data_IF_449574205010
#
_entry.id   IF_449574205010
#
_cell.length_a   1.000
_cell.length_b   1.000
_cell.length_c   1.000
_cell.angle_alpha   90.00
_cell.angle_beta   90.00
_cell.angle_gamma   90.00
#
_symmetry.space_group_name_H-M   'P 1'
#
loop_
_entity.id
_entity.type
_entity.pdbx_description
1 polymer ?
#
# COMPACT_ATOMS: atom_id res chain seq x y z
N UNK A 1 8.75 -4.85 -17.31
CA UNK A 1 7.93 -6.14 -16.96
C UNK A 1 7.25 -5.44 -15.50
N UNK A 2 5.49 -5.30 -15.49
CA UNK A 2 5.05 -4.74 -14.62
C UNK A 2 4.88 -5.22 -13.34
N UNK A 3 5.40 -4.81 -12.79
CA UNK A 3 5.10 -5.58 -11.27
C UNK A 3 3.38 -5.98 -10.65
N UNK A 4 3.52 -6.24 -9.63
CA UNK A 4 1.57 -6.38 -9.55
C UNK A 4 0.95 -4.93 -9.34
N UNK A 5 -0.30 -4.85 -9.19
CA UNK A 5 -0.81 -3.66 -9.60
C UNK A 5 -2.21 -3.28 -8.51
N UNK A 6 -1.83 -2.84 -8.02
CA UNK A 6 -3.00 -2.04 -6.78
C UNK A 6 -4.22 -0.79 -7.57
N UNK A 7 -4.95 -1.08 -7.33
CA UNK A 7 -6.00 -0.36 -7.84
C UNK A 7 -6.36 0.39 -6.40
N UNK A 8 -6.86 1.43 -6.04
CA UNK A 8 -7.71 2.37 -5.09
C UNK A 8 -8.54 3.08 -5.17
N UNK A 9 -9.56 2.34 -5.05
CA UNK A 9 -11.23 3.00 -4.59
C UNK A 9 -11.42 4.04 -3.95
N UNK A 10 -11.85 5.18 -3.78
CA UNK A 10 -12.21 5.98 -2.42
C UNK A 10 -13.42 6.83 -2.35
N UNK A 11 -13.41 7.83 -2.10
CA UNK A 11 -14.80 8.70 -2.25
C UNK A 11 -13.33 10.21 -2.29
N UNK A 12 -13.89 10.78 -3.03
CA UNK A 12 -12.93 12.26 -3.42
C UNK A 12 -12.51 12.72 -1.88
N UNK A 13 -13.88 12.78 -1.01
CA UNK A 13 -13.61 13.54 -0.20
C UNK A 13 -12.12 12.32 1.21
N UNK A 14 -11.62 11.43 0.81
CA UNK A 14 -11.02 10.63 1.53
C UNK A 14 -9.81 10.91 0.53
N UNK A 15 -9.09 11.63 0.14
CA UNK A 15 -7.96 11.64 -0.73
C UNK A 15 -6.98 11.77 0.18
N UNK A 16 -7.14 12.54 1.05
CA UNK A 16 -5.53 12.73 2.19
C UNK A 16 -5.78 11.64 3.39
N UNK A 17 -6.88 11.34 3.60
CA UNK A 17 -6.83 9.53 4.42
C UNK A 17 -5.66 8.89 3.62
N UNK A 18 -6.24 8.45 2.12
CA UNK A 18 -6.05 7.30 1.34
C UNK A 18 -4.13 7.84 0.66
N UNK A 19 -3.98 9.30 0.44
CA UNK A 19 -2.59 9.14 0.14
C UNK A 19 -1.42 9.00 1.54
N UNK A 20 -2.09 9.79 3.06
CA UNK A 20 -1.14 8.98 4.42
C UNK A 20 -1.35 7.55 3.89
N UNK A 21 -2.17 6.62 3.81
CA UNK A 21 -2.63 5.52 4.23
C UNK A 21 -1.28 4.44 3.35
N UNK A 22 -1.49 5.16 2.28
CA UNK A 22 -0.72 4.46 1.02
C UNK A 22 0.55 4.80 0.58
N UNK A 23 1.26 5.88 1.85
CA UNK A 23 2.40 6.93 1.19
C UNK A 23 3.46 5.80 1.42
N UNK A 24 3.46 4.81 2.23
CA UNK A 24 4.77 3.98 2.03
C UNK A 24 4.57 2.45 1.00
N UNK A 25 2.81 2.14 0.92
CA UNK A 25 2.95 1.00 -0.09
C UNK A 25 3.20 1.80 -1.34
N UNK A 26 3.27 2.66 -1.69
CA UNK A 26 3.90 3.25 -3.16
C UNK A 26 5.54 3.34 -3.16
N UNK A 27 5.90 3.08 -1.78
CA UNK A 27 7.28 2.31 -2.09
C UNK A 27 7.89 0.90 -2.20
N UNK A 28 7.04 -0.09 -2.22
CA UNK A 28 7.27 -1.56 -2.72
C UNK A 28 6.77 -1.28 -4.31
N UNK A 29 7.68 -2.73 -4.90
CA UNK A 29 7.85 -2.73 -6.37
C UNK A 29 6.61 -3.53 -6.96
N UNK A 30 5.43 -2.75 -6.57
CA UNK A 30 3.44 -2.98 -7.14
C UNK A 30 3.67 -1.37 -7.66
N UNK A 31 3.43 -1.91 -8.81
CA UNK A 31 2.30 -0.51 -9.18
C UNK A 31 0.91 -0.04 -8.12
N UNK A 32 0.91 1.29 -7.61
CA UNK A 32 -0.15 2.19 -6.95
C UNK A 32 -1.05 2.96 -7.64
N UNK A 33 -2.48 2.52 -8.50
CA UNK A 33 -3.25 3.65 -8.46
C UNK A 33 -4.43 4.33 -7.61
N UNK A 34 -4.36 5.62 -7.23
CA UNK A 34 -5.43 6.16 -6.48
C UNK A 34 -6.38 6.87 -7.94
N UNK A 35 -7.61 6.10 -7.69
CA UNK A 35 -8.69 6.79 -8.65
C UNK A 35 -8.84 7.73 -8.95
N UNK A 36 -8.74 8.89 -7.70
CA UNK A 36 -9.20 10.35 -8.05
C UNK A 36 -8.10 11.27 -8.41
N UNK A 37 -6.56 11.32 -8.28
CA UNK A 37 -5.77 11.93 -8.42
C UNK A 37 -5.66 12.15 -9.74
N UNK A 38 -6.37 11.29 -10.70
CA UNK A 38 -5.99 11.08 -12.03
C UNK A 38 -7.42 12.13 -13.06
N UNK A 39 -8.85 11.86 -11.74
CA UNK A 39 -9.80 12.70 -12.62
C UNK A 39 -9.77 14.31 -12.34
N UNK A 40 -9.28 14.64 -11.50
CA UNK A 40 -8.34 15.93 -11.35
C UNK A 40 -7.81 16.51 -12.37
N UNK A 41 -6.74 15.16 -12.88
CA UNK A 41 -5.84 15.81 -13.98
C UNK A 41 -6.68 16.12 -15.59
N UNK A 42 -7.76 15.87 -15.71
CA UNK A 42 -8.11 16.25 -16.80
C UNK A 42 -8.14 14.75 -17.78
N UNK A 43 -8.03 13.76 -17.10
CA UNK A 43 -8.05 12.49 -17.78
C UNK A 43 -9.70 11.98 -17.31
N UNK A 44 -9.96 11.23 -19.32
CA UNK A 44 -11.27 10.26 -19.49
C UNK A 44 -11.64 9.33 -18.15
N UNK A 45 -12.51 8.74 -17.67
CA UNK A 45 -13.19 7.94 -16.59
C UNK A 45 -12.27 6.75 -17.54
N UNK A 46 -12.44 6.48 -18.75
CA UNK A 46 -12.63 5.27 -20.02
C UNK A 46 -11.10 4.87 -19.44
N UNK A 47 -10.16 5.98 -19.08
CA UNK A 47 -8.55 5.12 -18.82
C UNK A 47 -8.95 4.71 -17.40
N UNK A 48 -9.62 4.76 -16.58
CA UNK A 48 -10.04 4.36 -15.12
C UNK A 48 -10.19 3.00 -15.24
N UNK A 49 -11.15 2.64 -16.00
CA UNK A 49 -11.87 1.52 -16.50
C UNK A 49 -9.85 0.17 -16.89
N UNK A 50 -9.33 0.97 -17.60
CA UNK A 50 -8.65 0.23 -17.77
C UNK A 50 -7.27 0.04 -16.81
N UNK A 51 -7.15 0.64 -15.96
CA UNK A 51 -6.12 1.17 -14.52
C UNK A 51 -6.63 -0.53 -14.09
N UNK A 52 -8.56 0.03 -13.39
CA UNK A 52 -8.92 -1.40 -12.55
C UNK A 52 -8.84 -2.75 -13.25
N UNK A 53 -8.97 -3.14 -14.70
CA UNK A 53 -9.07 -3.84 -15.51
C UNK A 53 -7.62 -5.07 -15.42
N UNK A 54 -6.75 -3.71 -15.36
CA UNK A 54 -5.51 -4.90 -15.30
C UNK A 54 -4.87 -4.70 -13.85
N UNK A 55 -5.68 -4.28 -12.42
CA UNK A 55 -5.33 -4.48 -11.45
C UNK A 55 -5.18 -6.08 -10.72
N UNK A 56 -4.53 -6.54 -10.06
CA UNK A 56 -3.96 -7.70 -9.61
C UNK A 56 -5.03 -7.47 -8.22
N UNK A 57 -4.66 -6.86 -7.83
CA UNK A 57 -6.02 -6.32 -6.62
C UNK A 57 -6.31 -5.23 -6.26
N UNK A 58 -8.14 -4.91 -5.61
CA UNK A 58 -8.29 -3.62 -5.58
C UNK A 58 -8.51 -2.98 -4.28
N UNK A 59 -8.15 -2.21 -3.43
CA UNK A 59 -8.45 -1.80 -2.20
C UNK A 59 -9.24 -0.71 -2.17
N UNK A 60 -10.87 -0.70 -1.27
CA UNK A 60 -11.92 0.19 -1.39
C UNK A 60 -11.53 0.39 -0.09
N UNK A 61 -11.57 1.83 0.03
CA UNK A 61 -11.56 2.91 1.66
C UNK A 61 -12.77 2.99 1.36
N UNK A 62 -13.20 2.30 2.80
CA UNK A 62 -14.89 2.64 2.83
C UNK A 62 -14.89 3.33 4.32
N UNK A 63 -15.21 4.75 4.22
CA UNK A 63 -15.48 5.84 5.23
C UNK A 63 -17.44 6.25 4.87
N UNK A 64 -18.01 6.99 5.44
CA UNK A 64 -19.04 7.88 5.52
C UNK A 64 -19.44 8.58 4.35
N UNK A 65 -17.95 8.84 3.93
CA UNK A 65 -17.82 9.59 2.56
C UNK A 65 -18.00 8.71 1.15
N UNK A 66 -17.59 7.40 1.01
CA UNK A 66 -17.82 6.19 0.36
C UNK A 66 -18.92 5.51 0.03
N UNK A 67 -19.39 5.40 1.13
CA UNK A 67 -20.45 4.34 1.38
C UNK A 67 -21.61 4.42 0.82
N UNK A 68 -22.29 5.72 0.42
CA UNK A 68 -23.14 6.40 -1.19
C UNK A 68 -22.50 6.82 -1.99
N UNK A 69 -20.89 7.06 -2.39
CA UNK A 69 -20.39 6.95 -3.63
C UNK A 69 -20.72 5.64 -4.82
N UNK A 70 -21.76 6.18 -5.65
CA UNK A 70 -21.85 5.44 -6.64
C UNK A 70 -20.83 5.45 -7.39
N UNK A 71 -19.61 5.68 -7.45
CA UNK A 71 -18.73 5.27 -8.43
C UNK A 71 -17.86 4.19 -7.44
N UNK A 72 -17.94 4.41 -6.16
CA UNK A 72 -16.77 3.20 -5.20
C UNK A 72 -17.92 1.97 -5.58
N UNK A 73 -19.37 2.46 -5.49
CA UNK A 73 -19.86 0.80 -5.55
C UNK A 73 -19.57 0.76 -7.27
N UNK A 74 -19.80 1.17 -8.18
CA UNK A 74 -19.21 0.33 -9.46
C UNK A 74 -18.04 0.09 -9.46
N UNK A 75 -17.38 0.52 -9.85
CA UNK A 75 -15.43 0.23 -9.10
C UNK A 75 -15.78 -1.34 -8.38
N UNK A 76 -16.01 -1.33 -7.36
CA UNK A 76 -16.38 -2.53 -6.50
C UNK A 76 -17.08 -3.56 -7.56
N UNK A 77 -18.30 -3.47 -7.90
CA UNK A 77 -19.14 -4.14 -8.50
C UNK A 77 -18.32 -4.65 -9.80
N UNK A 78 -17.48 -4.12 -10.78
CA UNK A 78 -16.36 -4.24 -11.51
C UNK A 78 -15.38 -5.52 -11.04
N UNK A 79 -14.92 -5.11 -10.52
CA UNK A 79 -13.59 -5.39 -10.00
C UNK A 79 -14.39 -7.33 -9.36
N UNK A 80 -15.52 -7.19 -8.57
CA UNK A 80 -15.87 -8.61 -8.39
C UNK A 80 -16.38 -9.46 -9.79
N UNK A 81 -16.91 -8.42 -10.39
CA UNK A 81 -17.63 -9.19 -11.43
C UNK A 81 -16.57 -9.83 -12.71
N UNK A 82 -15.18 -9.31 -12.46
CA UNK A 82 -13.70 -9.52 -12.92
C UNK A 82 -13.28 -10.62 -12.05
N UNK A 83 -13.35 -10.89 -11.52
CA UNK A 83 -12.56 -11.79 -10.60
C UNK A 83 -11.48 -11.56 -9.55
N UNK A 84 -11.38 -10.18 -9.59
CA UNK A 84 -9.85 -9.51 -9.33
C UNK A 84 -10.82 -9.20 -7.70
N UNK A 85 -9.36 -9.23 -6.61
CA UNK A 85 -9.79 -9.84 -5.37
C UNK A 85 -10.04 -8.36 -5.33
N UNK A 86 -11.17 -8.05 -4.34
CA UNK A 86 -11.49 -6.50 -3.38
C UNK A 86 -11.10 -6.82 -1.97
N UNK A 87 -9.98 -6.23 -1.51
CA UNK A 87 -9.79 -5.85 0.27
C UNK A 87 -10.08 -4.53 0.48
N UNK A 88 -11.64 -4.65 1.37
CA UNK A 88 -11.82 -3.84 2.14
C UNK A 88 -11.20 -3.17 3.44
N UNK A 89 -10.67 -1.79 3.03
CA UNK A 89 -10.49 -0.87 3.84
C UNK A 89 -11.57 -0.09 4.49
N UNK A 90 -11.84 -0.15 5.73
CA UNK A 90 -12.94 0.23 6.21
C UNK A 90 -13.05 0.41 7.89
N UNK A 91 -13.23 2.01 8.17
CA UNK A 91 -13.19 2.71 9.71
C UNK A 91 -14.73 2.42 10.30
N UNK A 92 -15.82 1.71 9.79
CA UNK A 92 -16.65 1.17 10.26
C UNK A 92 -17.63 -0.29 9.36
N UNK A 93 -17.44 -1.53 10.07
CA UNK A 93 -18.39 -2.23 9.35
C UNK A 93 -19.30 -2.06 8.89
N UNK A 94 -20.19 -1.04 9.39
CA UNK A 94 -21.78 -0.40 8.78
C UNK A 94 -21.16 0.13 7.47
N UNK A 95 -20.09 0.61 7.05
CA UNK A 95 -19.71 1.25 5.34
C UNK A 95 -19.27 -0.26 4.82
N UNK A 96 -19.26 -1.37 5.16
CA UNK A 96 -19.46 -2.35 4.04
C UNK A 96 -20.70 -2.92 3.56
N UNK A 97 -21.04 -2.56 2.60
CA UNK A 97 -22.20 -2.53 1.60
C UNK A 97 -22.39 -3.21 0.35
N UNK A 98 -23.06 -4.28 0.04
CA UNK A 98 -23.42 -4.71 -1.38
C UNK A 98 -22.64 -5.82 -0.87
N UNK A 99 -21.99 -6.02 -1.99
CA UNK A 99 -21.47 -7.29 -2.20
C UNK A 99 -19.91 -7.11 -1.15
N UNK A 100 -19.89 -6.43 -0.47
CA UNK A 100 -18.80 -6.64 0.85
C UNK A 100 -19.26 -6.48 2.21
N UNK A 101 -20.47 -6.84 2.16
CA UNK A 101 -21.42 -6.84 3.79
C UNK A 101 -20.85 -7.94 4.86
N UNK A 102 -20.32 -9.17 3.74
CA UNK A 102 -20.04 -10.16 4.45
C UNK A 102 -18.16 -10.42 4.22
N UNK A 103 -17.30 -9.55 3.83
CA UNK A 103 -15.93 -9.46 3.39
C UNK A 103 -15.23 -9.31 4.79
N UNK A 104 -13.85 -9.81 4.91
CA UNK A 104 -12.83 -9.48 6.15
C UNK A 104 -12.60 -8.20 5.47
N UNK A 105 -12.13 -7.04 6.20
CA UNK A 105 -11.96 -6.11 6.16
C UNK A 105 -10.68 -5.83 6.66
N UNK A 106 -9.74 -4.63 6.20
CA UNK A 106 -9.01 -3.83 7.30
C UNK A 106 -9.42 -2.56 7.83
N UNK A 107 -9.31 -2.93 9.00
CA UNK A 107 -9.58 -2.00 10.24
C UNK A 107 -9.04 -0.23 9.79
N UNK A 108 -9.89 0.24 9.67
CA UNK A 108 -9.24 1.75 9.59
C UNK A 108 -8.99 2.25 10.53
N UNK A 109 -8.06 2.59 11.84
CA UNK A 109 -7.74 3.09 13.00
C UNK A 109 -7.31 4.47 12.90
N UNK A 110 -7.87 5.72 13.20
CA UNK A 110 -7.46 6.64 12.83
C UNK A 110 -6.36 7.23 14.03
N UNK A 111 -6.51 6.91 14.87
CA UNK A 111 -6.20 7.03 16.12
C UNK A 111 -4.44 6.22 16.58
N UNK A 112 -4.75 5.28 15.74
CA UNK A 112 -3.26 4.58 15.04
C UNK A 112 -3.22 3.93 13.61
N UNK A 113 -2.92 4.82 13.06
CA UNK A 113 -2.59 4.95 11.50
C UNK A 113 -1.22 3.82 10.78
N UNK A 114 -0.57 3.81 12.05
CA UNK A 114 0.20 2.48 11.67
C UNK A 114 0.02 1.52 12.09
N UNK A 115 -1.15 1.14 12.97
CA UNK A 115 -1.58 -0.12 12.56
C UNK A 115 -2.19 -0.76 11.66
N UNK A 116 -3.17 0.49 10.99
CA UNK A 116 -3.84 0.50 9.64
C UNK A 116 -3.16 0.41 8.55
N UNK A 117 -1.72 0.96 8.32
CA UNK A 117 -0.67 1.00 7.28
C UNK A 117 -0.28 -0.93 7.52
N UNK A 118 -0.13 -1.37 8.63
CA UNK A 118 0.54 -2.49 9.06
C UNK A 118 -0.46 -3.68 8.50
N UNK A 119 -1.36 -3.56 9.03
CA UNK A 119 -2.61 -4.29 8.65
C UNK A 119 -2.99 -4.34 7.07
N UNK A 120 -2.89 -3.36 6.23
CA UNK A 120 -3.08 -3.74 4.64
C UNK A 120 -1.63 -3.59 4.26
N UNK A 121 -0.57 -3.57 4.90
CA UNK A 121 0.64 -4.47 4.06
C UNK A 121 0.76 -5.92 4.57
N UNK A 122 -0.26 -6.35 5.48
CA UNK A 122 -0.09 -7.28 5.94
C UNK A 122 -1.00 -8.27 5.15
N UNK A 123 -2.63 -7.67 4.79
CA UNK A 123 -3.25 -8.28 3.59
C UNK A 123 -2.99 -7.72 2.08
N UNK A 124 -2.12 -7.27 2.00
CA UNK A 124 -1.70 -7.32 0.42
C UNK A 124 -0.33 -7.85 0.48
N UNK A 125 0.04 -8.48 1.10
CA UNK A 125 1.71 -9.25 1.46
C UNK A 125 0.81 -10.76 0.87
N UNK A 126 -0.69 -11.11 2.12
CA UNK A 126 -1.34 -12.57 1.70
C UNK A 126 -1.61 -12.80 0.53
N UNK A 127 -2.11 -11.79 -0.38
CA UNK A 127 -3.30 -11.29 -1.36
C UNK A 127 -2.27 -11.68 -2.94
N UNK A 128 -0.64 -11.27 -2.55
CA UNK A 128 0.01 -11.10 -3.46
C UNK A 128 0.76 -12.31 -3.69
N UNK A 129 1.19 -12.74 -2.34
CA UNK A 129 1.71 -14.01 -2.26
C UNK A 129 1.55 -15.77 -2.72
N UNK A 130 2.02 -16.36 -2.75
CA UNK A 130 2.50 -15.80 -4.25
C UNK A 130 1.76 -16.86 -5.35
N UNK A 131 0.80 -15.84 -6.44
CA UNK A 131 0.31 -16.61 -7.51
C UNK A 131 1.33 -17.00 -8.52
N UNK A 132 1.53 -18.28 -8.10
CA UNK A 132 3.15 -19.37 -9.31
C UNK A 132 4.10 -20.07 -7.88
N UNK A 133 4.28 -21.12 -8.22
CA UNK A 133 5.32 -21.95 -7.62
C UNK A 133 6.62 -21.58 -7.69
N UNK A 134 6.45 -20.44 -8.16
CA UNK A 134 8.65 -19.60 -8.61
C UNK A 134 8.28 -18.36 -7.98
N UNK A 135 7.03 -17.92 -7.14
CA UNK A 135 7.54 -16.68 -7.63
C UNK A 135 7.61 -16.35 -5.92
N UNK A 136 8.30 -15.65 -5.17
CA UNK A 136 8.22 -15.53 -3.86
C UNK A 136 8.62 -13.92 -3.97
N UNK A 137 7.13 -13.30 -3.81
CA UNK A 137 7.68 -12.03 -3.79
C UNK A 137 8.54 -11.37 -2.95
N UNK A 138 9.45 -10.67 -3.33
CA UNK A 138 10.93 -10.06 -2.93
C UNK A 138 10.17 -8.96 -1.98
N UNK A 139 9.54 -9.06 -1.18
CA UNK A 139 9.40 -7.62 -0.34
C UNK A 139 10.59 -7.13 -0.07
N UNK A 140 10.54 -6.21 -1.03
CA UNK A 140 11.79 -4.87 -1.18
C UNK A 140 11.19 -3.55 -0.85
N UNK A 141 11.54 -2.49 -0.66
CA UNK A 141 11.79 -0.93 -1.17
C UNK A 141 13.40 -0.51 -1.55
N UNK A 142 13.14 -0.15 -2.52
CA UNK A 142 14.30 0.61 -3.54
C UNK A 142 14.24 1.91 -3.87
N UNK A 143 15.27 2.93 -3.20
CA UNK A 143 15.43 4.22 -3.30
C UNK A 143 16.92 4.57 -3.50
N UNK A 144 16.97 5.65 -4.43
CA UNK A 144 18.39 6.12 -4.29
C UNK A 144 18.93 6.82 -2.91
N UNK A 145 19.96 6.41 -2.76
CA UNK A 145 20.87 7.22 -1.76
C UNK A 145 20.72 8.60 -2.24
N UNK A 146 20.01 9.42 -0.55
CA UNK A 146 19.72 10.81 -0.31
C UNK A 146 21.19 11.28 0.19
N UNK A 147 22.30 11.32 -0.01
CA UNK A 147 23.65 11.82 0.41
C UNK A 147 23.95 12.04 -0.93
N UNK A 148 24.10 13.67 -0.81
CA UNK A 148 24.64 14.40 -1.92
C UNK A 148 25.78 13.56 -2.62
N UNK A 149 25.87 13.34 -4.16
CA UNK A 149 26.39 13.12 -5.08
C UNK A 149 26.55 12.01 -4.87
N UNK A 150 25.86 10.98 -4.44
CA UNK A 150 25.95 9.47 -4.32
C UNK A 150 25.22 9.16 -5.38
N UNK A 151 23.66 8.75 -5.16
CA UNK A 151 22.32 8.39 -5.35
C UNK A 151 22.48 7.20 -5.61
N UNK A 152 23.30 6.33 -5.28
CA UNK A 152 23.62 4.99 -5.17
C UNK A 152 22.49 4.11 -4.58
N UNK A 153 21.78 3.16 -5.53
CA UNK A 153 20.41 2.49 -5.18
C UNK A 153 20.59 1.88 -4.09
N UNK A 154 20.09 1.95 -3.01
CA UNK A 154 19.95 1.23 -1.50
C UNK A 154 18.48 0.35 -1.64
N UNK A 155 18.45 -1.03 -1.37
CA UNK A 155 17.56 -1.29 -1.44
C UNK A 155 17.64 -2.13 0.19
N UNK A 156 16.23 -1.99 0.99
CA UNK A 156 16.02 -2.78 2.14
C UNK A 156 14.96 -3.74 2.24
N UNK A 157 15.72 -5.34 1.65
CA UNK A 157 14.82 -6.32 1.98
C UNK A 157 13.66 -6.41 3.34
N UNK A 158 12.83 -7.09 2.98
CA UNK A 158 11.52 -7.32 4.26
C UNK A 158 11.50 -8.72 3.95
N UNK A 159 12.48 -9.32 4.57
CA UNK A 159 12.79 -11.50 4.66
C UNK A 159 11.34 -11.39 6.03
N UNK A 160 11.23 -10.95 6.95
CA UNK A 160 10.62 -11.32 8.15
C UNK A 160 8.69 -11.28 8.00
N UNK A 161 8.67 -11.70 8.15
CA UNK A 161 7.40 -12.05 8.25
C UNK A 161 6.19 -11.12 8.91
N UNK A 162 5.52 -10.96 8.63
CA UNK A 162 4.56 -9.73 9.25
C UNK A 162 4.33 -9.45 11.05
N UNK A 163 4.51 -10.45 11.52
CA UNK A 163 4.28 -11.14 13.00
C UNK A 163 5.74 -10.24 13.88
N UNK A 164 6.50 -11.05 12.85
CA UNK A 164 7.99 -10.57 13.49
C UNK A 164 7.99 -9.25 13.42
N UNK A 165 8.23 -8.41 12.24
CA UNK A 165 7.84 -7.03 12.21
C UNK A 165 6.80 -6.41 13.09
N UNK A 166 5.55 -6.41 13.69
CA UNK A 166 4.89 -6.06 14.54
C UNK A 166 5.72 -6.05 15.88
N UNK A 167 5.90 -7.09 16.28
CA UNK A 167 7.18 -7.59 17.78
C UNK A 167 7.63 -6.54 17.57
N UNK A 168 8.86 -6.17 16.66
CA UNK A 168 10.26 -5.35 16.53
C UNK A 168 9.75 -4.02 16.18
N UNK A 169 8.38 -3.80 15.78
CA UNK A 169 7.70 -2.26 15.93
C UNK A 169 7.18 -1.55 17.43
N UNK A 170 6.28 -3.40 18.32
CA UNK A 170 6.47 -2.90 19.49
C UNK A 170 7.11 -2.76 20.45
N UNK A 171 8.62 -3.25 20.36
CA UNK A 171 9.77 -3.03 21.09
C UNK A 171 11.24 -1.82 20.50
N UNK A 172 9.83 -1.08 19.75
CA UNK A 172 10.83 -0.06 19.48
C UNK A 172 11.97 -0.39 18.30
N UNK A 173 12.44 -1.57 17.43
CA UNK A 173 13.67 -1.50 17.33
C UNK A 173 13.25 -1.08 15.52
N UNK A 174 13.87 -0.24 15.01
CA UNK A 174 13.62 -0.25 13.79
C UNK A 174 14.39 -1.21 12.89
N UNK A 175 14.20 -1.21 11.55
CA UNK A 175 14.68 -2.17 10.33
C UNK A 175 15.38 -1.21 9.81
N UNK A 176 16.66 -1.39 9.29
CA UNK A 176 17.46 -0.64 8.56
C UNK A 176 18.34 -1.14 7.29
N UNK A 177 18.84 -0.02 6.27
CA UNK A 177 19.86 -0.75 5.15
C UNK A 177 20.90 0.22 4.80
N UNK A 178 22.15 -0.17 4.81
CA UNK A 178 23.33 0.65 4.78
C UNK A 178 23.50 0.82 2.99
N UNK A 179 23.81 2.03 2.60
CA UNK A 179 24.58 2.51 1.07
C UNK A 179 25.85 1.86 0.96
N UNK A 180 26.31 0.43 -0.06
CA UNK A 180 27.43 -0.02 -0.57
C UNK A 180 28.25 0.78 -0.56
N UNK A 181 28.10 2.73 -0.73
CA UNK A 181 29.19 3.44 -1.73
C UNK A 181 29.56 4.25 -0.50
N UNK A 182 28.80 4.78 0.38
CA UNK A 182 28.64 6.08 1.29
C UNK A 182 28.42 5.47 2.58
N UNK A 183 28.33 4.16 2.76
CA UNK A 183 28.06 3.68 4.64
C UNK A 183 26.99 4.05 5.09
N UNK A 184 26.41 5.49 4.64
CA UNK A 184 25.04 6.00 5.20
C UNK A 184 24.56 4.34 5.52
N UNK A 185 23.33 5.20 7.30
CA UNK A 185 22.84 3.71 7.09
C UNK A 185 21.15 4.12 7.35
N UNK A 186 20.38 4.11 6.49
CA UNK A 186 18.38 4.70 6.44
C UNK A 186 18.05 3.47 7.79
N UNK A 187 17.48 3.81 8.65
CA UNK A 187 16.26 3.15 9.37
C UNK A 187 14.77 3.67 9.05
N UNK A 188 14.00 2.25 9.16
CA UNK A 188 12.59 2.51 9.03
C UNK A 188 12.13 1.64 9.86
N UNK A 189 10.38 2.42 10.19
CA UNK A 189 9.72 2.39 10.76
C UNK A 189 9.19 0.59 10.35
N UNK A 190 9.25 -0.14 11.53
CA UNK A 190 9.19 -1.79 11.29
C UNK A 190 7.27 -2.33 10.92
N UNK A 191 6.62 -1.30 11.34
CA UNK A 191 5.44 -1.38 11.45
C UNK A 191 4.88 -1.31 9.56
N UNK A 192 5.17 0.11 9.15
CA UNK A 192 4.99 0.67 8.18
C UNK A 192 5.70 0.98 6.90
N UNK A 193 6.65 0.11 7.49
CA UNK A 193 8.17 0.43 6.40
C UNK A 193 8.54 1.56 6.37
N UNK A 194 7.74 3.05 6.73
CA UNK A 194 8.63 4.72 6.79
C UNK A 194 9.72 4.75 6.95
N UNK A 195 10.29 5.36 6.34
CA UNK A 195 11.57 6.64 6.74
C UNK A 195 11.02 6.99 8.09
N UNK A 196 12.21 6.59 8.90
CA UNK A 196 12.40 6.93 10.08
C UNK A 196 13.14 8.18 10.11
N UNK A 197 14.69 7.76 9.70
CA UNK A 197 16.21 8.68 9.94
C UNK A 197 17.00 8.26 8.87
N UNK A 198 17.92 8.96 8.91
CA UNK A 198 19.50 8.47 8.43
C UNK A 198 20.45 8.74 9.36
N UNK A 199 22.01 7.86 9.46
CA UNK A 199 22.83 8.00 10.20
C UNK A 199 23.94 7.87 8.87
N UNK A 200 24.71 9.18 8.51
CA UNK A 200 25.95 9.52 7.05
C UNK A 200 27.08 8.92 7.91
N UNK A 201 27.28 7.99 6.92
CA UNK A 201 28.49 7.32 7.10
C UNK A 201 30.00 8.22 6.79
N UNK A 202 31.01 7.63 7.74
CA UNK A 202 32.17 8.79 8.04
C UNK A 202 33.14 8.53 6.55
N UNK A 203 32.93 9.61 5.66
CA UNK A 203 33.72 9.94 4.69
C UNK A 203 35.13 10.00 5.19
#
# INVERSE_FOLDING_TARGET
MAGEQIYVSHAPADLELVQELFSTVKNFPFGTHIALEEVESGRSRQRLEGRLANSDVVVAVLTAESSTSRWVNQEVGYALAKGIPVIPLADSDRHLGGFLENADSVAITRENPSRTIYDLISRLRSELAPLGALSVPNWYIRFPCTIPDCGHPVTLEIEQDQSKLWKRYEHGKLLSSTCDVCESTYYFDAATIGYVRREDGIL
#
